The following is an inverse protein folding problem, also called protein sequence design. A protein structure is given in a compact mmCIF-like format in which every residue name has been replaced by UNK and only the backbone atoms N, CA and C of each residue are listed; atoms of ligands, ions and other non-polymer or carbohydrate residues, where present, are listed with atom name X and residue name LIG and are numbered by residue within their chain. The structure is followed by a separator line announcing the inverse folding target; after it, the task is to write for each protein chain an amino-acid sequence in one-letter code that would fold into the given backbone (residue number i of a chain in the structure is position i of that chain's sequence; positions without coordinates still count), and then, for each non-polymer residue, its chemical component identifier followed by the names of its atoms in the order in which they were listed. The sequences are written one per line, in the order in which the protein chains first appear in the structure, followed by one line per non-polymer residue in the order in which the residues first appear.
data_IF_595751408973
#
_entry.id   IF_595751408973
#
_cell.length_a   1.000
_cell.length_b   1.000
_cell.length_c   1.000
_cell.angle_alpha   90.00
_cell.angle_beta   90.00
_cell.angle_gamma   90.00
#
_symmetry.space_group_name_H-M   'P 1'
#
loop_
_entity.id
_entity.type
_entity.pdbx_description
1 polymer ?
#
# COMPACT_ATOMS: atom_id res chain seq x y z
N UNK A 1 -0.94 1.41 -29.61
CA UNK A 1 -2.26 1.72 -28.08
C UNK A 1 -1.63 3.25 -27.86
N UNK A 2 -2.61 4.26 -27.32
CA UNK A 2 -2.21 5.13 -26.81
C UNK A 2 -1.62 4.81 -25.25
N UNK A 3 -0.38 5.92 -25.01
CA UNK A 3 -0.09 5.52 -23.37
C UNK A 3 -1.23 6.18 -22.68
N UNK A 4 -1.20 4.70 -21.40
CA UNK A 4 -2.20 5.20 -20.48
C UNK A 4 -2.05 6.69 -19.73
N UNK A 5 -2.80 7.64 -19.72
CA UNK A 5 -2.81 8.89 -18.94
C UNK A 5 -2.68 8.10 -17.51
N UNK A 6 -1.74 9.56 -16.86
CA UNK A 6 -1.48 9.46 -15.86
C UNK A 6 -2.36 9.80 -14.80
N UNK A 7 -2.92 9.13 -14.14
CA UNK A 7 -4.05 8.89 -13.50
C UNK A 7 -3.96 9.68 -11.55
N UNK A 8 -2.61 9.29 -11.22
CA UNK A 8 -2.40 9.39 -10.20
C UNK A 8 -0.51 9.26 -10.06
N UNK A 9 0.11 10.43 -9.24
CA UNK A 9 1.25 10.60 -8.96
C UNK A 9 1.60 10.69 -7.42
N UNK A 10 3.03 10.24 -7.36
CA UNK A 10 3.65 10.45 -6.25
C UNK A 10 5.22 11.24 -6.18
N UNK A 11 5.86 11.76 -5.84
CA UNK A 11 7.22 12.50 -5.19
C UNK A 11 7.83 11.14 -4.63
N UNK A 12 9.38 11.63 -4.43
CA UNK A 12 10.29 10.87 -3.65
C UNK A 12 9.54 11.33 -2.30
N UNK A 13 9.22 10.39 -1.27
CA UNK A 13 9.13 11.59 -0.41
C UNK A 13 10.30 10.65 1.38
N UNK A 14 10.79 11.38 2.08
CA UNK A 14 11.59 11.18 2.80
C UNK A 14 11.30 11.27 4.27
N UNK A 15 11.36 10.52 5.13
CA UNK A 15 10.93 10.50 6.52
C UNK A 15 11.87 11.59 7.57
N UNK A 16 11.13 12.67 8.51
CA UNK A 16 11.42 13.44 9.34
C UNK A 16 10.42 13.26 10.30
N UNK A 17 11.45 13.43 11.72
CA UNK A 17 10.69 13.70 12.95
C UNK A 17 9.82 14.93 13.16
N UNK A 18 8.78 14.91 13.94
CA UNK A 18 8.51 16.34 14.30
C UNK A 18 9.37 17.41 14.82
N UNK A 19 10.46 17.03 15.11
CA UNK A 19 11.46 18.18 15.24
C UNK A 19 12.25 18.66 13.91
N UNK A 20 12.53 17.81 13.18
CA UNK A 20 13.03 18.03 11.75
C UNK A 20 13.19 16.72 11.19
N UNK A 21 14.45 17.09 10.46
CA UNK A 21 14.89 15.76 9.42
C UNK A 21 15.96 14.94 10.40
N UNK A 22 15.96 13.67 10.41
CA UNK A 22 16.65 12.13 11.22
C UNK A 22 17.99 12.44 11.00
N UNK A 23 18.76 13.14 9.44
CA UNK A 23 19.81 13.37 9.56
C UNK A 23 19.76 14.39 8.67
N UNK A 24 20.70 15.65 9.38
CA UNK A 24 20.36 16.62 7.74
C UNK A 24 21.26 16.18 6.73
N UNK A 25 22.51 15.63 6.84
CA UNK A 25 23.19 15.30 5.51
C UNK A 25 21.99 14.59 4.43
N UNK A 26 21.72 14.59 3.40
CA UNK A 26 21.24 14.81 2.20
C UNK A 26 21.02 13.13 2.35
N UNK A 27 22.49 12.43 1.95
CA UNK A 27 22.93 10.95 1.57
C UNK A 27 22.36 10.09 3.03
N UNK A 28 22.42 10.80 4.22
CA UNK A 28 21.75 9.88 5.02
C UNK A 28 20.46 10.16 5.66
N UNK A 29 19.69 10.59 4.68
CA UNK A 29 18.18 10.59 4.54
C UNK A 29 17.22 9.68 4.12
N UNK A 30 16.89 9.22 5.22
CA UNK A 30 15.88 7.74 5.24
C UNK A 30 14.32 8.21 4.01
N UNK A 31 14.28 6.83 3.06
CA UNK A 31 12.71 7.20 2.43
C UNK A 31 12.26 6.60 3.03
N UNK A 32 10.83 7.80 3.33
CA UNK A 32 9.51 7.29 2.99
C UNK A 32 8.49 6.28 2.62
N UNK A 33 8.65 6.99 1.52
CA UNK A 33 8.20 6.65 0.33
C UNK A 33 8.45 6.91 -1.22
N UNK A 34 8.71 5.59 -1.95
CA UNK A 34 9.37 6.10 -3.57
C UNK A 34 8.02 5.29 -4.16
N UNK A 35 6.66 5.43 -3.72
CA UNK A 35 5.67 4.62 -4.32
C UNK A 35 5.65 3.33 -3.77
N UNK A 36 4.25 2.36 -4.34
CA UNK A 36 4.33 1.13 -3.73
C UNK A 36 4.76 0.17 -4.14
N UNK A 37 4.88 -1.41 -3.99
CA UNK A 37 4.87 -2.75 -4.14
C UNK A 37 4.24 -3.42 -3.73
N UNK A 38 3.13 -4.04 -4.74
CA UNK A 38 2.23 -5.34 -4.48
C UNK A 38 2.90 -6.88 -4.55
N UNK A 39 3.17 -7.50 -3.56
CA UNK A 39 3.50 -9.12 -3.52
C UNK A 39 2.40 -9.97 -4.02
N UNK A 40 3.06 -11.33 -4.33
CA UNK A 40 2.20 -12.40 -4.97
C UNK A 40 1.12 -12.30 -3.82
N UNK A 41 1.60 -12.33 -2.15
CA UNK A 41 0.17 -12.50 -1.18
C UNK A 41 -0.51 -11.42 -0.85
N UNK A 42 -0.59 -10.20 -2.19
CA UNK A 42 -1.61 -9.04 -2.11
C UNK A 42 -1.16 -7.96 -1.05
N UNK A 43 -0.09 -8.46 -0.55
CA UNK A 43 0.76 -7.36 0.49
C UNK A 43 0.98 -6.22 -0.18
N UNK A 44 0.69 -5.17 0.02
CA UNK A 44 1.10 -3.83 -0.53
C UNK A 44 2.50 -3.33 0.65
N UNK A 45 3.50 -2.72 -0.02
CA UNK A 45 4.71 -2.45 0.55
C UNK A 45 5.19 -1.05 0.30
N UNK A 46 5.42 0.15 1.01
CA UNK A 46 6.31 1.07 0.62
C UNK A 46 7.66 0.97 0.26
N UNK A 47 7.98 1.02 -1.05
CA UNK A 47 8.99 1.07 -1.81
C UNK A 47 10.30 1.94 -0.97
N UNK A 48 10.98 1.16 -0.79
CA UNK A 48 12.13 2.01 -0.48
C UNK A 48 12.01 2.24 1.40
N UNK A 49 10.94 2.18 1.94
CA UNK A 49 10.92 2.50 3.21
C UNK A 49 12.38 2.17 4.09
N UNK A 50 13.06 3.22 4.65
CA UNK A 50 13.85 2.91 5.83
C UNK A 50 15.02 3.03 5.04
N UNK A 51 15.28 2.59 3.97
CA UNK A 51 16.16 2.47 3.04
C UNK A 51 16.87 4.04 2.80
N UNK A 52 18.34 4.19 2.42
CA UNK A 52 18.94 5.46 2.19
C UNK A 52 18.56 6.16 0.88
N UNK A 53 18.60 7.69 0.56
CA UNK A 53 18.37 7.28 -0.72
C UNK A 53 19.85 6.90 -1.94
N UNK A 54 19.70 6.52 -2.73
CA UNK A 54 20.08 5.52 -4.01
C UNK A 54 19.62 6.07 -5.13
N UNK A 55 20.66 5.68 -6.27
CA UNK A 55 20.38 6.01 -7.61
C UNK A 55 19.51 5.16 -7.97
N UNK A 56 18.65 3.97 -7.96
CA UNK A 56 17.89 2.96 -7.87
C UNK A 56 16.62 3.90 -7.71
N UNK A 57 16.59 5.06 -6.69
CA UNK A 57 15.13 5.84 -6.38
C UNK A 57 15.42 6.89 -7.43
N UNK A 58 16.22 7.35 -8.12
CA UNK A 58 16.54 8.43 -9.45
C UNK A 58 16.24 8.52 -10.29
N UNK A 59 14.87 7.56 -10.55
CA UNK A 59 14.25 7.21 -11.95
C UNK A 59 12.83 7.52 -11.54
N UNK A 60 12.02 7.77 -12.35
CA UNK A 60 10.88 8.14 -12.83
C UNK A 60 10.15 6.82 -13.20
N UNK A 61 9.02 6.30 -12.83
CA UNK A 61 8.35 4.96 -12.93
C UNK A 61 7.04 4.79 -12.67
N UNK A 62 6.63 3.65 -13.70
CA UNK A 62 5.17 2.93 -12.87
C UNK A 62 4.99 2.50 -11.46
N UNK A 63 4.26 2.44 -10.66
CA UNK A 63 4.64 2.02 -9.44
C UNK A 63 2.91 1.51 -8.97
N UNK A 64 2.57 0.44 -8.47
CA UNK A 64 1.44 0.03 -7.94
C UNK A 64 0.43 0.49 -7.44
N UNK A 65 0.75 1.47 -6.35
CA UNK A 65 0.04 2.49 -5.67
C UNK A 65 0.52 3.30 -5.46
N UNK A 66 0.68 4.46 -4.70
CA UNK A 66 0.92 5.55 -4.06
C UNK A 66 0.36 5.75 -2.60
N UNK A 67 1.26 6.91 -1.75
CA UNK A 67 0.66 6.69 -0.27
C UNK A 67 -0.27 8.06 -0.60
N UNK A 68 -0.78 8.00 0.25
CA UNK A 68 -2.05 9.20 0.61
C UNK A 68 -1.19 10.18 1.30
N UNK A 69 0.23 10.35 2.05
CA UNK A 69 0.79 10.69 2.71
C UNK A 69 1.07 12.44 1.51
N UNK A 70 1.58 12.33 -0.08
CA UNK A 70 1.27 13.46 -1.06
C UNK A 70 1.10 12.82 -2.24
N UNK A 71 -0.39 12.92 -2.47
CA UNK A 71 -1.16 11.84 -3.46
C UNK A 71 -1.54 13.05 -4.58
N UNK A 72 -0.96 13.21 -5.78
CA UNK A 72 -1.79 14.20 -6.74
C UNK A 72 -2.63 12.93 -7.30
N UNK A 73 -3.63 13.73 -7.72
CA UNK A 73 -4.72 13.31 -8.27
C UNK A 73 -5.85 13.81 -9.53
N UNK A 74 -5.38 13.14 -10.90
CA UNK A 74 -6.28 13.63 -11.72
C UNK A 74 -7.72 13.41 -11.58
N UNK A 75 -8.92 14.73 -11.86
CA UNK A 75 -10.16 14.76 -11.53
C UNK A 75 -10.91 13.92 -12.80
N UNK A 76 -10.45 13.69 -13.99
CA UNK A 76 -10.90 12.61 -14.86
C UNK A 76 -10.48 11.00 -14.52
N UNK A 77 -10.00 11.33 -13.45
CA UNK A 77 -9.11 9.33 -13.21
C UNK A 77 -10.30 9.31 -11.83
N UNK A 78 -10.54 10.04 -11.02
CA UNK A 78 -11.47 10.00 -9.60
C UNK A 78 -13.22 9.49 -10.54
N UNK A 79 -13.17 10.81 -11.19
CA UNK A 79 -14.87 10.47 -11.93
C UNK A 79 -15.12 9.78 -12.48
N UNK A 80 -13.92 8.72 -13.12
CA UNK A 80 -14.17 8.02 -14.15
C UNK A 80 -13.85 6.37 -13.17
N UNK A 81 -13.26 6.81 -11.82
CA UNK A 81 -12.87 4.94 -11.26
C UNK A 81 -14.58 4.91 -9.78
N UNK A 82 -15.12 5.87 -9.87
CA UNK A 82 -15.65 6.43 -8.48
C UNK A 82 -16.88 5.18 -8.42
N UNK A 83 -17.26 4.81 -6.89
CA UNK A 83 -17.72 4.48 -6.85
C UNK A 83 -19.54 4.32 -6.47
N UNK A 84 -20.30 4.82 -7.11
CA UNK A 84 -21.00 5.92 -7.32
C UNK A 84 -20.79 7.10 -6.76
N UNK A 85 -20.86 7.92 -6.16
CA UNK A 85 -20.97 9.62 -5.88
C UNK A 85 -19.47 9.61 -5.20
N UNK A 86 -19.20 8.95 -5.01
CA UNK A 86 -17.75 8.61 -4.55
C UNK A 86 -16.38 7.84 -5.04
N UNK A 87 -15.19 9.14 -5.36
CA UNK A 87 -13.69 8.12 -5.86
C UNK A 87 -13.01 7.52 -4.26
N UNK A 88 -13.35 7.65 -2.90
CA UNK A 88 -13.08 6.87 -1.99
C UNK A 88 -14.17 6.36 -1.29
N UNK A 89 -14.05 5.26 -0.73
CA UNK A 89 -15.03 4.08 -0.44
C UNK A 89 -15.10 4.62 1.30
N UNK A 90 -15.86 5.41 1.95
CA UNK A 90 -15.94 5.60 3.31
C UNK A 90 -16.09 4.47 4.21
N UNK A 91 -16.22 2.90 3.79
CA UNK A 91 -16.15 1.86 4.71
C UNK A 91 -14.57 1.60 4.90
N UNK A 92 -13.63 2.33 4.82
CA UNK A 92 -12.37 2.19 4.75
C UNK A 92 -11.60 3.33 5.97
N UNK A 93 -12.39 4.24 6.16
CA UNK A 93 -12.32 5.29 7.14
C UNK A 93 -10.31 5.71 7.26
N UNK A 94 -9.73 4.78 7.70
CA UNK A 94 -8.44 5.08 7.17
C UNK A 94 -7.86 3.66 7.34
N UNK A 95 -6.04 3.96 6.37
CA UNK A 95 -5.66 3.06 5.74
C UNK A 95 -6.37 2.03 4.19
N UNK A 96 -5.48 2.44 3.40
CA UNK A 96 -5.15 1.30 2.35
C UNK A 96 -6.29 2.26 1.52
N UNK A 97 -6.88 3.17 1.49
CA UNK A 97 -7.81 3.97 0.21
C UNK A 97 -7.17 4.41 -0.39
N UNK A 98 -6.04 4.85 -0.26
CA UNK A 98 -5.41 5.06 -1.24
C UNK A 98 -4.85 3.67 -2.13
N UNK A 99 -4.23 2.53 -1.50
CA UNK A 99 -4.06 1.77 -2.46
C UNK A 99 -5.16 1.30 -3.50
N UNK A 100 -6.68 0.85 -2.45
CA UNK A 100 -7.94 0.86 -3.19
C UNK A 100 -8.15 2.02 -4.51
N UNK A 101 -7.45 2.80 -4.15
CA UNK A 101 -8.13 3.95 -5.09
C UNK A 101 -6.86 3.85 -6.37
N UNK A 102 -5.53 3.56 -6.08
CA UNK A 102 -5.05 3.12 -7.30
C UNK A 102 -4.98 2.30 -7.68
N UNK A 103 -5.46 0.77 -7.14
CA UNK A 103 -5.81 -0.36 -7.75
C UNK A 103 -6.70 -0.12 -8.42
N UNK A 104 -8.19 0.51 -8.31
CA UNK A 104 -9.43 0.81 -9.31
C UNK A 104 -8.29 1.59 -10.87
N UNK A 105 -7.84 2.99 -10.57
CA UNK A 105 -7.19 3.55 -11.38
C UNK A 105 -6.19 2.66 -12.21
N UNK A 106 -5.84 1.24 -11.74
CA UNK A 106 -4.83 0.43 -12.87
C UNK A 106 -5.71 -0.42 -13.34
N UNK A 107 -6.95 -0.69 -12.93
CA UNK A 107 -8.15 -2.08 -13.68
C UNK A 107 -8.54 -0.67 -14.45
N UNK A 108 -9.10 0.34 -14.33
CA UNK A 108 -9.32 1.15 -15.29
C UNK A 108 -8.59 1.60 -16.59
N UNK A 109 -7.12 1.34 -16.31
CA UNK A 109 -6.17 1.55 -17.36
C UNK A 109 -5.17 2.89 -17.06
N UNK A 110 -5.41 3.66 -16.00
CA UNK A 110 -4.68 4.90 -15.26
C UNK A 110 -3.40 4.35 -15.11
N UNK A 111 -2.51 4.91 -15.38
CA UNK A 111 -1.42 5.09 -14.63
C UNK A 111 -0.97 4.88 -13.24
N UNK A 112 -0.05 5.09 -12.35
CA UNK A 112 0.09 5.65 -11.04
C UNK A 112 1.85 5.70 -10.76
N UNK A 113 1.89 6.81 -11.26
CA UNK A 113 3.46 7.36 -11.51
C UNK A 113 4.48 8.00 -10.19
N UNK A 114 5.54 7.53 -9.87
CA UNK A 114 6.81 7.88 -9.11
C UNK A 114 7.31 8.98 -10.18
N UNK A 115 7.18 10.12 -9.14
CA UNK A 115 8.10 10.92 -9.64
C UNK A 115 9.45 12.14 -8.90
N UNK A 116 10.63 11.54 -9.05
CA UNK A 116 11.53 10.89 -8.06
C UNK A 116 11.88 12.52 -8.17
N UNK A 117 11.97 13.76 -8.95
CA UNK A 117 11.86 14.87 -9.08
C UNK A 117 11.34 15.76 -8.08
N UNK A 118 9.89 15.78 -8.18
CA UNK A 118 9.02 16.37 -6.73
C UNK A 118 9.30 15.29 -5.34
N UNK A 119 10.10 16.14 -4.46
CA UNK A 119 10.24 15.72 -3.46
C UNK A 119 9.31 16.35 -2.05
N UNK A 120 9.25 15.46 -0.72
CA UNK A 120 8.28 15.91 0.21
C UNK A 120 9.07 15.19 1.14
N UNK A 121 8.93 15.93 2.73
CA UNK A 121 9.26 15.40 4.11
C UNK A 121 7.47 14.60 4.51
N UNK A 122 7.91 13.72 5.28
CA UNK A 122 6.78 13.19 5.91
C UNK A 122 7.23 12.68 7.37
N UNK A 123 6.35 13.28 8.51
CA UNK A 123 6.36 12.77 10.01
C UNK A 123 5.51 11.33 9.83
N UNK A 124 6.16 10.49 10.30
CA UNK A 124 6.41 9.18 10.20
C UNK A 124 5.69 8.53 11.32
N UNK A 125 4.91 8.60 11.87
CA UNK A 125 4.24 7.73 13.40
C UNK A 125 4.66 6.39 13.22
N UNK A 126 5.05 5.80 12.28
CA UNK A 126 5.23 4.12 12.04
C UNK A 126 6.32 3.71 11.17
N UNK A 127 7.74 4.06 11.45
CA UNK A 127 8.91 3.16 10.86
C UNK A 127 8.35 1.56 10.02
N UNK A 128 8.36 1.59 9.15
CA UNK A 128 8.45 0.40 8.14
C UNK A 128 8.92 -0.94 9.02
N UNK A 129 8.56 -1.90 9.47
CA UNK A 129 8.84 -2.96 9.85
C UNK A 129 9.05 -3.20 11.51
N UNK A 130 8.67 -1.96 12.14
CA UNK A 130 8.90 -2.21 13.54
C UNK A 130 7.35 -2.27 14.39
N UNK A 131 7.34 -4.30 15.00
CA UNK A 131 6.82 -4.89 15.78
C UNK A 131 6.38 -4.38 16.40
N UNK A 132 7.26 -3.20 17.29
CA UNK A 132 6.69 -2.39 18.62
C UNK A 132 6.00 -1.15 18.38
N UNK A 133 6.14 -0.28 17.24
CA UNK A 133 5.60 0.56 16.88
C UNK A 133 4.15 0.13 16.04
N UNK A 134 3.77 -1.10 15.59
CA UNK A 134 2.50 -1.58 15.55
C UNK A 134 1.74 -1.57 16.79
N UNK A 135 2.09 -2.16 17.74
CA UNK A 135 1.24 -2.35 18.92
C UNK A 135 1.02 -1.25 19.67
N UNK A 136 2.31 -0.52 19.68
CA UNK A 136 1.28 1.15 20.00
C UNK A 136 -0.09 1.79 19.11
N UNK A 137 -0.18 1.63 18.37
CA UNK A 137 -1.47 2.26 17.74
C UNK A 137 -2.43 2.13 18.46
N UNK A 138 -3.64 2.76 18.30
CA UNK A 138 -5.05 2.55 18.64
C UNK A 138 -5.39 1.07 18.47
N UNK A 139 -6.06 0.27 18.91
CA UNK A 139 -6.53 -1.08 18.62
C UNK A 139 -7.59 -0.87 17.41
N UNK A 140 -8.55 0.33 17.31
CA UNK A 140 -9.46 0.51 16.26
C UNK A 140 -8.38 1.04 14.78
N UNK A 141 -7.04 1.60 14.73
CA UNK A 141 -6.45 1.79 14.02
C UNK A 141 -5.68 0.45 13.23
N UNK A 142 -5.15 -0.30 14.38
CA UNK A 142 -5.09 -2.04 13.66
C UNK A 142 -6.18 -2.40 12.87
N UNK A 143 -7.24 -2.53 13.65
CA UNK A 143 -8.16 -2.95 13.56
C UNK A 143 -8.93 -3.04 12.26
N UNK A 144 -8.94 -1.58 11.66
CA UNK A 144 -9.20 -0.96 10.82
C UNK A 144 -8.07 -1.27 9.40
N UNK A 145 -7.09 -1.00 9.67
CA UNK A 145 -5.70 -1.26 8.31
C UNK A 145 -6.04 -3.24 8.24
N UNK A 146 -6.34 -4.10 9.55
CA UNK A 146 -6.36 -5.15 9.12
C UNK A 146 -7.85 -5.83 8.42
N UNK A 147 -8.61 -5.45 8.33
CA UNK A 147 -10.07 -5.26 7.66
C UNK A 147 -10.10 -4.88 6.63
N UNK A 148 -9.07 -3.58 6.26
CA UNK A 148 -9.48 -3.05 4.65
C UNK A 148 -8.21 -3.77 3.79
N UNK A 149 -7.45 -4.80 4.62
CA UNK A 149 -6.79 -5.02 3.38
C UNK A 149 -7.22 -6.30 2.83
N UNK A 150 -8.43 -6.88 3.45
CA UNK A 150 -9.19 -8.15 2.81
C UNK A 150 -10.10 -6.96 2.07
N UNK A 151 -11.31 -6.01 2.91
CA UNK A 151 -11.91 -5.19 1.68
C UNK A 151 -11.31 -4.63 0.37
N UNK A 152 -10.18 -4.07 0.48
CA UNK A 152 -9.24 -4.27 -0.60
C UNK A 152 -9.19 -4.99 -2.00
N UNK A 153 -8.64 -6.34 -1.41
CA UNK A 153 -8.62 -7.23 -1.79
C UNK A 153 -9.83 -7.96 -3.03
N UNK A 154 -11.27 -7.82 -1.58
CA UNK A 154 -12.51 -8.43 -2.04
C UNK A 154 -12.84 -7.93 -3.36
N UNK A 155 -12.46 -6.49 -3.05
CA UNK A 155 -13.40 -5.27 -4.32
C UNK A 155 -12.42 -5.46 -5.47
N UNK A 156 -10.97 -5.39 -5.69
CA UNK A 156 -10.15 -5.08 -6.67
C UNK A 156 -9.85 -6.35 -7.38
N UNK A 157 -9.11 -7.63 -6.94
CA UNK A 157 -8.69 -8.40 -7.23
C UNK A 157 -9.26 -9.68 -7.97
N UNK A 158 -9.01 -10.18 -8.80
CA UNK A 158 -9.67 -10.94 -9.74
C UNK A 158 -8.87 -12.54 -9.36
N UNK A 159 -10.66 -13.30 -9.22
CA UNK A 159 -10.62 -14.81 -9.05
C UNK A 159 -9.42 -15.69 -9.53
N UNK A 160 -9.15 -15.15 -11.05
CA UNK A 160 -8.11 -15.59 -11.91
C UNK A 160 -6.65 -15.62 -11.66
N UNK A 161 -6.23 -14.36 -10.99
CA UNK A 161 -5.12 -13.60 -10.46
C UNK A 161 -4.88 -13.90 -8.85
N UNK A 162 -6.06 -14.12 -7.74
CA UNK A 162 -5.62 -14.92 -6.95
C UNK A 162 -5.45 -16.03 -6.92
N UNK A 163 -6.28 -17.09 -7.65
CA UNK A 163 -5.74 -18.54 -7.82
C UNK A 163 -4.29 -18.79 -8.39
N UNK A 164 -3.92 -17.59 -9.58
CA UNK A 164 -2.59 -18.11 -10.27
C UNK A 164 -1.35 -18.01 -8.80
N UNK A 165 -1.28 -17.28 -7.70
CA UNK A 165 -0.76 -16.75 -6.25
C UNK A 165 -1.28 -17.07 -5.18
N UNK A 166 -2.24 -18.64 -5.24
CA UNK A 166 -2.65 -19.22 -3.90
C UNK A 166 -1.90 -19.65 -3.22
N UNK A 167 -0.79 -20.31 -3.45
CA UNK A 167 0.09 -20.86 -2.21
C UNK A 167 1.17 -19.56 -1.91
N UNK A 168 1.16 -18.75 -2.09
CA UNK A 168 1.57 -17.36 -1.42
C UNK A 168 0.72 -16.68 -0.84
N UNK A 169 -0.67 -16.49 -1.12
CA UNK A 169 -1.84 -15.85 -0.51
C UNK A 169 -1.65 -16.79 0.60
N UNK A 170 -2.06 -18.27 0.71
CA UNK A 170 -2.68 -19.03 1.72
C UNK A 170 -1.18 -19.01 2.62
N UNK A 171 0.22 -18.86 2.64
CA UNK A 171 1.23 -18.74 3.45
C UNK A 171 1.33 -18.09 4.24
N UNK A 172 0.86 -16.69 3.73
CA UNK A 172 0.81 -15.30 4.34
C UNK A 172 -0.21 -14.91 5.31
N UNK A 173 -1.50 -15.70 4.77
CA UNK A 173 -2.75 -15.51 5.85
C UNK A 173 -2.85 -16.59 6.28
N UNK A 174 -2.02 -17.53 6.38
CA UNK A 174 -1.79 -18.77 7.51
C UNK A 174 -1.02 -18.18 8.40
N UNK A 175 -0.14 -17.26 8.07
CA UNK A 175 0.79 -16.14 9.22
C UNK A 175 0.15 -15.41 9.86
N UNK A 176 -0.59 -14.47 9.13
CA UNK A 176 -1.61 -13.43 10.00
C UNK A 176 -2.19 -14.02 10.84
N UNK A 177 -3.45 -14.92 10.52
CA UNK A 177 -3.99 -15.17 11.20
C UNK A 177 -3.04 -16.06 12.84
N UNK A 178 -2.31 -16.65 12.93
CA UNK A 178 -1.32 -17.18 13.33
C UNK A 178 -0.69 -16.03 14.51
N UNK A 179 -0.76 -14.74 13.93
CA UNK A 179 -0.23 -13.87 14.79
C UNK A 179 -1.06 -13.15 15.29
N UNK A 180 -2.56 -13.00 14.62
CA UNK A 180 -3.50 -12.86 15.31
C UNK A 180 -3.65 -13.58 16.57
N UNK A 181 -3.96 -14.75 16.11
CA UNK A 181 -4.46 -15.18 17.42
C UNK A 181 -3.30 -15.74 18.52
N UNK A 182 -2.45 -15.54 18.17
CA UNK A 182 -0.97 -15.56 19.51
C UNK A 182 -0.19 -14.39 19.74
N UNK A 183 -0.86 -13.07 19.28
CA UNK A 183 -0.12 -12.19 19.52
C UNK A 183 -0.96 -11.05 19.67
N UNK A 184 -2.52 -10.49 19.07
CA UNK A 184 -2.85 -9.34 19.21
C UNK A 184 -4.90 -10.02 19.11
N UNK A 185 -4.95 -11.10 19.52
CA UNK A 185 -6.56 -11.85 19.60
C UNK A 185 -7.61 -10.42 18.94
N UNK A 186 -7.49 -9.26 19.37
CA UNK A 186 -8.49 -8.13 19.43
C UNK A 186 -8.56 -8.09 17.51
N UNK A 187 -7.74 -8.78 16.99
CA UNK A 187 -7.44 -8.20 15.22
C UNK A 187 -8.68 -9.52 14.81
N UNK A 188 -9.46 -10.55 15.35
CA UNK A 188 -9.93 -11.32 15.16
C UNK A 188 -11.33 -10.68 14.78
N UNK A 189 -11.67 -9.71 15.79
CA UNK A 189 -12.27 -8.56 15.49
C UNK A 189 -13.07 -8.00 13.88
N UNK A 190 -12.40 -7.73 13.44
CA UNK A 190 -11.47 -7.21 12.06
C UNK A 190 -12.44 -8.34 11.27
N UNK A 191 -12.35 -9.26 11.27
CA UNK A 191 -13.07 -10.54 10.48
C UNK A 191 -15.05 -10.24 10.52
N UNK A 192 -15.35 -9.98 11.76
CA UNK A 192 -16.76 -9.37 12.30
C UNK A 192 -17.14 -8.22 11.26
N UNK A 193 -16.20 -7.24 11.62
CA UNK A 193 -15.91 -6.32 10.95
C UNK A 193 -16.13 -6.30 9.03
N UNK A 194 -15.36 -7.50 8.79
CA UNK A 194 -14.79 -7.65 7.26
C UNK A 194 -16.45 -8.20 6.84
N UNK A 195 -17.03 -9.48 7.47
CA UNK A 195 -18.33 -10.29 7.10
C UNK A 195 -19.52 -9.14 7.17
N UNK A 196 -19.68 -8.26 7.74
CA UNK A 196 -20.51 -6.65 7.71
C UNK A 196 -20.66 -6.10 6.54
N UNK A 197 -19.54 -5.54 6.59
CA UNK A 197 -19.03 -4.75 5.32
C UNK A 197 -19.25 -5.49 3.66
N UNK A 198 -18.94 -6.81 3.92
CA UNK A 198 -18.32 -7.88 2.35
C UNK A 198 -19.41 -7.67 1.51
N UNK A 199 -20.59 -7.56 2.01
CA UNK A 199 -21.59 -7.45 0.78
C UNK A 199 -22.04 -6.02 -0.15
N UNK A 200 -21.22 -4.78 0.68
CA UNK A 200 -21.36 -3.87 0.22
C UNK A 200 -20.37 -3.68 -0.75
N UNK A 201 -18.86 -4.62 -0.32
CA UNK A 201 -17.58 -4.72 -1.16
C UNK A 201 -18.12 -5.58 -2.28
N UNK A 202 -18.67 -6.89 -2.51
CA UNK A 202 -18.85 -7.37 -3.38
C UNK A 202 -19.78 -6.95 -4.37
N UNK A 203 -20.49 -5.65 -4.12
CA UNK A 203 -21.42 -4.82 -4.77
C UNK A 203 -20.99 -3.95 -5.75
N UNK A 204 -19.79 -3.42 -4.56
CA UNK A 204 -19.09 -2.18 -5.39
C UNK A 204 -17.73 -3.10 -6.41
N UNK A 205 -17.35 -4.23 -6.09
CA UNK A 205 -16.22 -5.69 -6.83
C UNK A 205 -17.04 -5.44 -8.10
N UNK A 206 -18.42 -5.70 -7.97
CA UNK A 206 -19.33 -6.03 -9.47
C UNK A 206 -19.14 -4.63 -10.53
N UNK A 207 -19.50 -3.48 -10.03
CA UNK A 207 -19.01 -2.62 -10.41
C UNK A 207 -17.95 -1.80 -11.21
N UNK A 208 -17.15 -2.50 -10.09
CA UNK A 208 -15.66 -1.92 -10.82
C UNK A 208 -14.91 -3.03 -11.69
N UNK A 209 -15.38 -4.21 -12.05
CA UNK A 209 -14.86 -5.16 -13.00
C UNK A 209 -15.29 -5.02 -14.17
N UNK A 210 -16.96 -4.78 -13.78
CA UNK A 210 -17.95 -5.08 -15.04
C UNK A 210 -17.26 -3.48 -16.06
N UNK A 211 -16.57 -2.66 -15.29
CA UNK A 211 -15.87 -1.13 -16.14
C UNK A 211 -15.32 -1.06 -16.44
N UNK A 212 -13.91 -2.56 -15.96
CA UNK A 212 -12.37 -2.52 -16.04
C UNK A 212 -12.05 -2.35 -17.71
N UNK A 213 -11.10 -1.51 -17.79
CA UNK A 213 -10.68 -1.20 -19.64
C UNK A 213 -9.57 -2.58 -19.37
N UNK A 214 -8.66 -3.01 -18.26
CA UNK A 214 -7.50 -3.65 -18.64
C UNK A 214 -7.88 -4.85 -18.00
N UNK A 215 -8.26 -5.99 -18.99
CA UNK A 215 -8.59 -7.49 -18.90
C UNK A 215 -7.44 -8.48 -18.76
N UNK A 216 -7.46 -8.74 -17.94
CA UNK A 216 -6.10 -9.95 -18.15
C UNK A 216 -4.41 -9.87 -17.67
N UNK A 217 -3.80 -10.62 -18.54
CA UNK A 217 -2.33 -11.11 -17.46
C UNK A 217 -1.12 -9.16 -17.03
N UNK A 218 -1.88 -8.24 -17.89
CA UNK A 218 -0.84 -7.13 -17.09
C UNK A 218 -1.42 -6.62 -15.89
N UNK A 219 -2.35 -6.91 -14.80
CA UNK A 219 -2.74 -7.07 -14.18
C UNK A 219 -1.87 -7.72 -13.25
N UNK A 220 -1.89 -9.10 -13.32
CA UNK A 220 -1.03 -9.95 -12.58
C UNK A 220 0.13 -10.06 -12.80
N UNK A 221 1.10 -9.13 -13.47
CA UNK A 221 2.35 -8.46 -13.60
C UNK A 221 2.61 -7.84 -12.66
N UNK A 222 2.00 -6.66 -11.56
CA UNK A 222 2.22 -6.29 -10.36
C UNK A 222 1.92 -7.02 -9.00
N UNK A 223 1.80 -8.42 -9.73
CA UNK A 223 1.95 -9.06 -8.35
C UNK A 223 3.11 -10.48 -8.61
N UNK A 224 3.88 -10.14 -9.82
CA UNK A 224 4.82 -11.50 -9.75
C UNK A 224 6.11 -10.90 -8.86
N UNK A 225 6.91 -11.82 -8.57
CA UNK A 225 8.26 -12.09 -8.06
C UNK A 225 9.05 -10.48 -8.49
N UNK A 226 9.26 -10.47 -9.74
CA UNK A 226 9.85 -9.13 -10.09
C UNK A 226 9.63 -7.59 -9.99
N UNK A 227 8.02 -7.36 -8.99
CA UNK A 227 7.60 -6.39 -8.54
C UNK A 227 8.22 -5.86 -7.14
N UNK A 228 8.99 -6.37 -6.51
CA UNK A 228 10.05 -5.96 -5.61
C UNK A 228 11.69 -6.44 -5.69
N UNK A 229 11.97 -5.26 -5.90
CA UNK A 229 13.21 -4.93 -6.49
C UNK A 229 14.28 -5.99 -5.07
N UNK A 230 15.18 -6.55 -5.90
CA UNK A 230 16.04 -7.16 -5.43
C UNK A 230 16.71 -6.27 -4.34
N UNK A 231 16.80 -6.86 -2.69
CA UNK A 231 16.97 -5.83 -1.96
C UNK A 231 15.98 -5.63 -0.85
N UNK A 232 14.61 -5.61 -1.53
CA UNK A 232 13.46 -5.18 -0.81
C UNK A 232 13.21 -6.57 -0.13
N UNK A 233 13.19 -7.73 -0.34
CA UNK A 233 13.37 -8.83 0.42
C UNK A 233 14.17 -9.21 1.61
N UNK A 234 15.31 -8.44 1.88
CA UNK A 234 16.46 -8.54 3.03
C UNK A 234 15.85 -7.33 3.81
N UNK A 235 15.19 -6.49 3.85
CA UNK A 235 15.41 -5.44 5.26
C UNK A 235 13.88 -6.73 6.29
N UNK A 236 14.38 -7.56 6.79
CA UNK A 236 13.78 -7.76 7.63
C UNK A 236 14.18 -6.27 8.53
N UNK A 237 13.23 -6.46 9.88
CA UNK A 237 13.30 -5.33 10.26
C UNK A 237 14.58 -5.89 11.80
N UNK A 238 15.80 -5.30 11.30
CA UNK A 238 16.30 -5.67 12.19
C UNK A 238 16.16 -4.42 13.44
N UNK A 239 16.48 -5.05 14.50
CA UNK A 239 16.83 -4.10 15.96
C UNK A 239 17.35 -2.79 15.33
N UNK A 240 16.49 -1.64 15.98
CA UNK A 240 17.36 -0.57 15.63
C UNK A 240 18.03 -0.88 17.33
N UNK A 241 19.17 -0.17 17.34
CA UNK A 241 20.02 0.16 18.50
C UNK A 241 19.36 1.37 19.23
N UNK A 242 18.32 1.39 20.40
CA UNK A 242 18.37 2.17 20.97
C UNK A 242 19.34 3.08 21.52
N UNK A 243 19.04 4.96 21.28
CA UNK A 243 19.81 5.53 21.04
C UNK A 243 20.31 5.74 22.74
N UNK A 244 21.57 5.62 22.87
CA UNK A 244 21.47 5.33 24.91
C UNK A 244 21.33 7.15 25.21
N UNK A 245 20.17 6.82 26.19
CA UNK A 245 18.99 7.63 26.62
C UNK A 245 19.90 8.86 27.43
N UNK A 246 19.55 10.17 27.62
CA UNK A 246 20.63 10.65 28.23
C UNK A 246 19.90 12.72 28.06
N UNK A 247 20.36 13.18 29.24
CA UNK A 247 20.40 12.59 30.96
C UNK A 247 19.10 12.74 31.54
#
# INVERSE_FOLDING_TARGET
AEEPGIGAAQGKLFQISPEGFLAEAPERRLLDSAGHVARPSRMVVDRGQGARDAPAFGRERSVFSATGAALFLRRAMLDDIAIGDAPFDPAFFAYKEDIDLCWRARLHGWDVRYVPSAVGHHVRAMPGGDRGAWRSLPAAARRHSWKNHYLMVLKNDRVRDLLRSLPSVLAWEAGRLGFAIARDPALLRAYLDLARLAPGALRARRRILDTARRRGVELHAWFGRDSVPAGLAAVAPGPRPIPPGGP
#
